data_IF_787994900017
#
_entry.id   IF_787994900017
#
_cell.length_a   1.000
_cell.length_b   1.000
_cell.length_c   1.000
_cell.angle_alpha   90.00
_cell.angle_beta   90.00
_cell.angle_gamma   90.00
#
_symmetry.space_group_name_H-M   'P 1'
#
loop_
_entity.id
_entity.type
_entity.pdbx_description
1 polymer ?
#
# COMPACT_ATOMS: atom_id res chain seq x y z
N UNK A 1 18.24 3.52 -28.24
CA UNK A 1 17.15 2.47 -28.02
C UNK A 1 16.53 2.75 -29.38
N UNK A 2 15.76 1.54 -29.64
CA UNK A 2 15.00 0.95 -31.09
C UNK A 2 13.10 1.56 -31.15
N UNK A 3 12.90 1.84 -29.66
CA UNK A 3 11.32 2.35 -29.21
C UNK A 3 11.16 3.97 -30.02
N UNK A 4 10.28 4.22 -30.89
CA UNK A 4 9.52 5.22 -31.19
C UNK A 4 8.78 6.32 -30.21
N UNK A 5 9.28 7.87 -30.06
CA UNK A 5 8.82 8.30 -29.09
C UNK A 5 6.92 8.84 -30.08
N UNK A 6 6.25 8.47 -28.89
CA UNK A 6 4.77 8.70 -29.17
C UNK A 6 4.85 10.19 -29.57
N UNK A 7 4.22 10.86 -30.93
CA UNK A 7 3.66 12.31 -31.16
C UNK A 7 2.54 12.48 -30.35
N UNK A 8 2.95 13.78 -29.62
CA UNK A 8 1.80 14.38 -28.93
C UNK A 8 0.90 15.28 -29.86
N UNK A 9 -0.50 14.68 -29.60
CA UNK A 9 -1.68 15.42 -30.37
C UNK A 9 -2.73 16.09 -29.47
N UNK A 10 -1.77 16.50 -28.34
CA UNK A 10 -2.72 16.95 -27.26
C UNK A 10 -2.16 19.04 -27.41
N UNK A 11 -3.53 19.65 -27.92
CA UNK A 11 -3.57 20.91 -28.22
C UNK A 11 -4.51 21.79 -26.58
N UNK A 12 -2.78 21.97 -26.08
CA UNK A 12 -2.40 22.40 -24.70
C UNK A 12 -3.34 23.70 -24.53
N UNK A 13 -3.44 24.41 -25.53
CA UNK A 13 -4.20 26.17 -25.86
C UNK A 13 -5.48 26.34 -25.86
N UNK A 14 -6.05 24.99 -26.53
CA UNK A 14 -7.21 24.73 -26.60
C UNK A 14 -8.20 25.16 -24.99
N UNK A 15 -9.47 25.60 -25.35
CA UNK A 15 -10.71 25.82 -24.23
C UNK A 15 -10.64 24.40 -23.74
N UNK A 16 -10.80 23.25 -23.93
CA UNK A 16 -11.00 22.27 -23.34
C UNK A 16 -9.92 22.14 -22.27
N UNK A 17 -8.93 21.65 -23.05
CA UNK A 17 -7.62 21.66 -21.79
C UNK A 17 -7.49 22.13 -20.86
N UNK A 18 -7.67 23.81 -21.32
CA UNK A 18 -7.60 24.65 -20.21
C UNK A 18 -9.42 23.98 -18.74
N UNK A 19 -10.34 24.32 -19.18
CA UNK A 19 -11.67 23.75 -18.96
C UNK A 19 -11.17 22.01 -17.74
N UNK A 20 -10.46 21.09 -18.38
CA UNK A 20 -10.46 20.09 -17.81
C UNK A 20 -8.93 20.06 -16.59
N UNK A 21 -8.06 20.78 -17.05
CA UNK A 21 -7.10 21.32 -15.99
C UNK A 21 -7.09 21.83 -14.67
N UNK A 22 -8.83 22.45 -14.72
CA UNK A 22 -9.11 23.25 -13.91
C UNK A 22 -9.98 22.07 -13.21
N UNK A 23 -10.66 21.82 -13.47
CA UNK A 23 -11.60 20.23 -12.78
C UNK A 23 -10.86 19.49 -12.38
N UNK A 24 -9.62 18.94 -12.81
CA UNK A 24 -8.54 17.99 -12.23
C UNK A 24 -8.06 18.70 -11.64
N UNK A 25 -7.66 20.01 -11.32
CA UNK A 25 -7.06 20.60 -10.17
C UNK A 25 -7.74 20.78 -8.85
N UNK A 26 -9.44 20.89 -9.29
CA UNK A 26 -10.05 21.11 -7.88
C UNK A 26 -10.16 19.89 -7.28
N UNK A 27 -9.65 18.28 -8.23
CA UNK A 27 -9.73 17.56 -7.65
C UNK A 27 -8.70 16.79 -7.26
N UNK A 28 -7.49 17.34 -7.40
CA UNK A 28 -6.00 17.28 -6.32
C UNK A 28 -6.17 17.58 -5.51
N UNK A 29 -6.88 19.45 -5.19
CA UNK A 29 -6.86 20.31 -4.30
C UNK A 29 -7.45 19.53 -2.96
N UNK A 30 -8.82 18.95 -3.53
CA UNK A 30 -9.64 17.90 -2.85
C UNK A 30 -9.06 16.95 -2.36
N UNK A 31 -7.90 16.18 -2.97
CA UNK A 31 -7.74 14.72 -2.37
C UNK A 31 -6.32 15.36 -1.47
N UNK A 32 -5.86 16.27 -1.49
CA UNK A 32 -4.65 16.87 -0.74
C UNK A 32 -5.34 17.27 0.45
N UNK A 33 -6.29 17.79 0.46
CA UNK A 33 -7.10 18.62 2.14
C UNK A 33 -7.53 17.68 2.69
N UNK A 34 -7.82 16.35 1.94
CA UNK A 34 -8.83 15.16 2.53
C UNK A 34 -7.45 14.49 3.16
N UNK A 35 -6.20 14.05 2.42
CA UNK A 35 -5.07 13.92 3.04
C UNK A 35 -4.37 14.52 4.18
N UNK A 36 -4.23 15.76 4.02
CA UNK A 36 -3.82 16.62 5.22
C UNK A 36 -4.37 16.42 6.41
N UNK A 37 -6.02 16.41 6.11
CA UNK A 37 -7.07 15.90 7.59
C UNK A 37 -6.46 14.80 7.93
N UNK A 38 -6.41 13.60 7.17
CA UNK A 38 -6.05 12.39 7.87
C UNK A 38 -4.77 12.11 8.57
N UNK A 39 -3.87 12.48 7.93
CA UNK A 39 -2.43 12.61 8.46
C UNK A 39 -2.38 13.47 9.70
N UNK A 40 -3.50 14.54 10.04
CA UNK A 40 -3.10 15.35 10.68
C UNK A 40 -3.52 14.88 11.97
N UNK A 41 -4.84 13.54 11.71
CA UNK A 41 -5.00 12.99 12.94
C UNK A 41 -6.43 12.95 13.25
N UNK A 42 -7.41 14.00 12.36
CA UNK A 42 -8.37 14.40 11.71
C UNK A 42 -9.20 15.70 12.66
N UNK A 43 -10.52 15.68 13.06
CA UNK A 43 -10.90 16.78 13.37
C UNK A 43 -11.09 16.27 14.88
N UNK A 44 -10.96 17.50 15.71
CA UNK A 44 -11.37 17.31 17.61
C UNK A 44 -10.13 16.44 18.30
N UNK A 45 -9.64 16.39 17.96
CA UNK A 45 -7.98 15.58 18.10
C UNK A 45 -7.09 16.11 19.01
N UNK A 46 -6.87 17.25 19.06
CA UNK A 46 -5.82 17.98 20.06
C UNK A 46 -6.14 17.26 21.26
N UNK A 47 -6.80 16.66 22.09
CA UNK A 47 -6.47 16.88 23.57
C UNK A 47 -6.32 15.45 23.63
N UNK A 48 -5.95 14.42 22.36
CA UNK A 48 -5.58 12.89 22.26
C UNK A 48 -4.07 13.18 22.04
N UNK A 49 -3.54 13.83 20.83
CA UNK A 49 -2.34 14.71 20.57
C UNK A 49 -1.50 14.99 21.58
N UNK A 50 -2.38 16.14 22.45
CA UNK A 50 -1.65 16.48 23.90
C UNK A 50 -1.67 15.48 24.87
N UNK A 51 -2.51 14.61 25.30
CA UNK A 51 -2.25 13.64 25.93
C UNK A 51 -1.35 12.64 25.77
N UNK A 52 -1.20 12.28 24.67
CA UNK A 52 0.12 11.49 23.49
C UNK A 52 1.72 12.22 24.23
N UNK A 53 1.50 13.27 23.76
CA UNK A 53 3.07 13.82 23.65
C UNK A 53 3.12 14.03 25.04
N UNK A 54 1.95 14.48 26.30
CA UNK A 54 2.30 14.45 27.58
C UNK A 54 2.52 13.14 28.35
N UNK A 55 2.58 12.42 27.59
CA UNK A 55 3.63 10.83 28.44
C UNK A 55 4.89 10.59 27.80
N UNK A 56 5.39 11.61 26.69
CA UNK A 56 6.98 11.39 26.03
C UNK A 56 6.31 10.39 25.25
N UNK A 57 5.37 10.28 23.94
CA UNK A 57 5.56 9.75 23.25
C UNK A 57 5.78 10.52 21.65
N UNK A 58 6.36 9.54 21.00
CA UNK A 58 6.07 10.52 19.44
C UNK A 58 5.22 10.02 18.25
N UNK A 59 4.29 10.70 17.64
CA UNK A 59 3.75 10.15 16.54
C UNK A 59 4.05 9.06 15.47
N UNK A 60 2.74 8.21 15.46
CA UNK A 60 3.01 7.28 14.53
C UNK A 60 3.88 7.75 13.04
N UNK A 61 3.61 8.52 12.63
CA UNK A 61 4.10 9.05 11.34
C UNK A 61 5.75 9.15 11.98
N UNK A 62 5.80 10.57 12.77
CA UNK A 62 7.29 10.77 13.24
C UNK A 62 7.91 9.67 13.38
N UNK A 63 7.63 8.74 14.52
CA UNK A 63 8.12 7.42 14.71
C UNK A 63 8.65 6.58 13.15
N UNK A 64 8.03 6.50 11.95
CA UNK A 64 8.60 5.83 10.73
C UNK A 64 9.52 6.91 10.36
N UNK A 65 9.29 8.47 10.07
CA UNK A 65 10.29 9.12 9.90
C UNK A 65 11.98 9.27 10.62
N UNK A 66 12.18 8.74 12.19
CA UNK A 66 12.76 8.64 12.87
C UNK A 66 13.50 6.86 12.34
N UNK A 67 13.02 5.89 11.73
CA UNK A 67 13.55 4.84 11.38
C UNK A 67 13.78 4.93 10.26
N UNK A 68 13.16 5.91 8.79
CA UNK A 68 14.03 5.63 7.76
C UNK A 68 15.53 6.41 7.46
N UNK A 69 15.72 5.97 6.36
CA UNK A 69 16.79 6.79 5.91
C UNK A 69 16.63 8.24 5.45
N UNK A 70 17.38 8.91 5.66
CA UNK A 70 17.35 10.31 5.27
C UNK A 70 17.25 10.61 3.73
N UNK A 71 16.61 11.47 3.56
CA UNK A 71 15.74 11.61 1.99
C UNK A 71 15.85 10.54 0.81
N UNK A 72 15.10 9.40 1.80
CA UNK A 72 14.44 8.28 1.08
C UNK A 72 12.50 8.78 1.24
N UNK A 73 12.06 8.04 -0.55
CA UNK A 73 10.59 8.66 -0.47
C UNK A 73 10.17 7.20 0.95
N UNK A 74 8.76 7.38 1.28
CA UNK A 74 8.13 7.07 2.02
C UNK A 74 6.49 6.61 1.22
N UNK A 75 6.27 5.69 0.44
CA UNK A 75 5.37 5.19 -0.13
C UNK A 75 4.13 4.69 0.88
N UNK A 76 3.21 5.62 0.94
CA UNK A 76 2.19 5.47 1.87
C UNK A 76 0.97 4.92 1.77
N UNK A 77 0.38 3.91 2.16
CA UNK A 77 -0.76 3.30 1.37
C UNK A 77 -2.56 3.73 2.35
N UNK A 78 -2.82 3.83 1.21
CA UNK A 78 -5.00 3.98 1.64
C UNK A 78 -4.58 5.00 3.07
N UNK A 79 -4.16 6.21 2.82
CA UNK A 79 -3.68 7.11 3.65
C UNK A 79 -5.35 8.01 4.10
N UNK A 80 -6.15 7.72 3.21
CA UNK A 80 -7.96 8.07 3.12
C UNK A 80 -8.73 6.87 3.59
N UNK A 81 -8.31 5.81 4.05
CA UNK A 81 -8.59 4.44 4.73
C UNK A 81 -9.86 5.49 6.63
N UNK A 82 -11.22 4.75 6.03
CA UNK A 82 -12.48 4.93 6.78
C UNK A 82 -12.96 6.35 6.72
N UNK A 83 -12.30 7.13 5.58
CA UNK A 83 -13.31 8.80 5.24
C UNK A 83 -14.21 8.32 4.89
N UNK A 84 -15.46 9.09 5.43
CA UNK A 84 -16.81 8.81 5.31
C UNK A 84 -17.26 7.57 6.10
N UNK A 85 -16.55 7.22 6.79
CA UNK A 85 -16.93 6.25 7.88
C UNK A 85 -16.62 6.02 9.12
N UNK A 86 -17.77 5.42 9.80
CA UNK A 86 -17.57 5.79 11.55
C UNK A 86 -17.60 7.06 11.95
N UNK A 87 -18.60 8.04 11.19
CA UNK A 87 -18.64 9.32 11.42
C UNK A 87 -17.31 10.29 11.54
N UNK A 88 -16.18 9.72 10.68
CA UNK A 88 -14.88 10.28 10.37
C UNK A 88 -14.26 10.61 11.32
N UNK A 89 -14.67 9.77 12.66
CA UNK A 89 -13.45 9.00 13.98
C UNK A 89 -12.79 8.34 13.72
N UNK A 90 -11.97 8.06 12.71
CA UNK A 90 -11.22 6.69 12.39
C UNK A 90 -9.97 7.21 10.93
N UNK A 91 -9.69 8.31 11.09
CA UNK A 91 -9.08 8.92 9.93
C UNK A 91 -8.19 8.02 9.75
N UNK A 92 -7.57 7.71 8.28
CA UNK A 92 -6.14 6.87 8.31
C UNK A 92 -6.59 5.30 9.02
N UNK A 93 -7.73 5.06 9.22
CA UNK A 93 -8.11 3.72 9.98
C UNK A 93 -6.85 3.54 11.21
N UNK A 94 -6.47 4.23 11.96
CA UNK A 94 -6.16 4.61 12.89
C UNK A 94 -4.16 4.09 12.76
N UNK A 95 -4.53 3.78 12.03
CA UNK A 95 -2.74 3.02 11.51
C UNK A 95 -2.43 3.75 9.98
N UNK A 96 -0.89 3.43 10.11
CA UNK A 96 -0.15 3.93 9.04
C UNK A 96 0.88 2.83 8.79
N UNK A 97 0.44 2.88 7.60
CA UNK A 97 1.31 1.48 6.67
C UNK A 97 1.43 2.40 5.37
N UNK A 98 3.07 1.78 4.64
CA UNK A 98 3.60 1.92 3.92
C UNK A 98 4.78 1.74 4.01
N UNK A 99 5.51 2.09 2.80
CA UNK A 99 7.23 1.21 1.93
C UNK A 99 8.05 2.42 2.29
N UNK A 100 9.06 1.86 3.70
CA UNK A 100 10.31 3.18 3.65
C UNK A 100 11.37 2.34 3.50
N UNK A 101 12.37 2.86 3.74
CA UNK A 101 13.71 2.42 3.24
C UNK A 101 14.73 2.67 4.52
N UNK A 102 15.64 1.26 4.76
CA UNK A 102 16.23 1.59 6.22
C UNK A 102 17.40 0.30 5.72
N UNK A 103 18.61 1.17 6.41
CA UNK A 103 20.18 0.74 5.60
C UNK A 103 20.00 0.10 4.12
N UNK A 104 19.29 1.06 3.48
CA UNK A 104 19.12 0.72 1.27
C UNK A 104 17.81 -0.03 1.39
N UNK A 105 17.55 -0.67 2.30
CA UNK A 105 16.60 -2.01 2.54
C UNK A 105 15.21 -1.52 2.10
N UNK A 106 13.81 -2.31 1.50
CA UNK A 106 13.01 -1.60 1.51
C UNK A 106 12.12 -2.61 2.87
N UNK A 107 11.37 -1.62 3.71
CA UNK A 107 10.31 -2.44 4.13
C UNK A 107 8.94 -1.93 4.59
N UNK A 108 8.02 -2.92 4.90
CA UNK A 108 6.63 -2.61 4.85
C UNK A 108 6.15 -2.04 6.21
N UNK A 109 6.04 -0.80 6.96
CA UNK A 109 5.94 -0.17 8.46
C UNK A 109 4.48 -0.76 8.49
N UNK A 110 4.51 -0.75 9.15
CA UNK A 110 2.61 -0.86 9.99
C UNK A 110 2.98 -0.24 11.47
N UNK A 111 2.40 0.90 11.71
CA UNK A 111 2.57 1.56 12.71
C UNK A 111 1.28 1.82 13.52
N UNK A 112 0.72 1.40 14.40
CA UNK A 112 -0.36 2.63 15.09
C UNK A 112 -0.36 3.51 15.52
N UNK A 113 -1.49 4.29 14.82
CA UNK A 113 -1.59 6.25 16.01
C UNK A 113 -2.81 5.68 17.32
N UNK A 114 -2.09 5.54 18.02
CA UNK A 114 -2.78 5.46 19.02
C UNK A 114 -3.77 6.34 20.04
N UNK A 115 -3.59 7.64 19.24
CA UNK A 115 -4.03 9.55 19.71
C UNK A 115 -5.39 8.46 18.90
N UNK A 116 -5.85 7.87 18.18
CA UNK A 116 -7.09 7.16 17.65
C UNK A 116 -7.85 6.45 18.24
N UNK A 117 -8.81 6.80 18.50
CA UNK A 117 -9.63 5.82 18.98
C UNK A 117 -8.92 4.80 20.56
N UNK A 118 -7.54 5.77 20.83
CA UNK A 118 -6.85 5.38 22.02
C UNK A 118 -6.08 3.69 21.55
N UNK A 119 -6.20 3.83 19.88
CA UNK A 119 -4.90 3.00 19.18
C UNK A 119 -6.33 1.57 18.88
N UNK A 120 -7.56 1.97 19.20
CA UNK A 120 -8.31 0.35 18.84
C UNK A 120 -8.02 0.33 17.25
N UNK A 121 -8.29 -1.24 16.96
CA UNK A 121 -8.32 -1.75 15.69
C UNK A 121 -10.19 -1.83 16.02
N UNK A 122 -10.35 -1.09 14.44
CA UNK A 122 -11.96 -1.24 13.95
C UNK A 122 -11.42 -2.02 12.63
N UNK A 123 -13.07 -2.48 11.96
CA UNK A 123 -12.99 -3.44 10.33
C UNK A 123 -12.07 -2.96 9.80
N UNK A 124 -11.98 -2.06 9.18
CA UNK A 124 -11.46 -1.16 8.16
C UNK A 124 -9.72 -0.69 8.57
N UNK A 125 -8.93 -0.93 9.93
CA UNK A 125 -7.88 -0.93 10.38
C UNK A 125 -7.24 -2.34 10.30
N UNK A 126 -7.93 -3.47 10.72
CA UNK A 126 -7.70 -5.10 10.12
C UNK A 126 -7.63 -4.82 8.95
N UNK A 127 -8.29 -5.13 7.63
CA UNK A 127 -8.01 -4.98 6.36
C UNK A 127 -7.24 -4.17 5.81
N UNK A 128 -6.77 -2.82 6.76
CA UNK A 128 -5.55 -1.83 6.41
C UNK A 128 -4.15 -2.46 6.61
N UNK A 129 -4.31 -3.12 7.43
CA UNK A 129 -2.76 -3.87 8.26
C UNK A 129 -2.88 -5.20 7.46
N UNK A 130 -4.12 -6.24 7.11
CA UNK A 130 -3.83 -7.07 6.23
C UNK A 130 -3.27 -6.68 5.11
N UNK A 131 -3.87 -5.78 4.20
CA UNK A 131 -3.29 -5.01 2.80
C UNK A 131 -1.86 -5.09 2.95
N UNK A 132 -1.25 -4.24 3.88
CA UNK A 132 0.01 -4.22 4.21
C UNK A 132 0.89 -5.63 4.07
N UNK A 133 0.72 -6.58 4.74
CA UNK A 133 1.28 -7.91 4.55
C UNK A 133 1.05 -8.52 3.62
N UNK A 134 -0.29 -8.64 2.77
CA UNK A 134 -0.18 -9.23 1.67
C UNK A 134 0.60 -8.73 0.66
N UNK A 135 1.04 -6.97 0.76
CA UNK A 135 2.19 -6.42 -0.22
C UNK A 135 3.70 -6.64 -0.02
N UNK A 136 3.26 -7.47 1.24
CA UNK A 136 4.83 -7.21 2.00
C UNK A 136 5.21 -8.62 1.47
N UNK A 137 4.43 -9.89 1.77
CA UNK A 137 4.39 -11.09 1.41
C UNK A 137 4.67 -11.18 -0.25
N UNK A 138 3.86 -10.80 -1.13
CA UNK A 138 4.16 -10.54 -2.40
C UNK A 138 5.16 -10.30 -3.25
N UNK A 139 5.23 -8.78 -2.89
CA UNK A 139 6.79 -8.49 -2.59
C UNK A 139 7.98 -8.98 -2.28
N UNK A 140 8.19 -10.42 -1.49
CA UNK A 140 9.02 -10.51 -0.49
C UNK A 140 9.65 -9.62 0.50
N UNK A 141 8.86 -8.87 0.78
CA UNK A 141 9.63 -7.79 1.82
C UNK A 141 9.07 -8.02 3.35
N UNK A 142 10.08 -7.74 4.25
CA UNK A 142 10.59 -7.56 6.04
C UNK A 142 9.22 -6.83 6.15
N UNK A 143 8.73 -6.90 7.51
CA UNK A 143 7.57 -5.98 8.22
C UNK A 143 8.67 -5.34 9.47
N UNK A 144 7.99 -4.09 9.77
CA UNK A 144 7.97 -3.79 10.93
C UNK A 144 7.09 -3.13 11.75
N UNK A 145 6.63 -3.36 12.69
CA UNK A 145 5.28 -3.51 13.07
C UNK A 145 6.04 -2.35 14.80
N UNK A 146 5.32 -0.75 14.70
CA UNK A 146 5.40 -0.01 15.37
C UNK A 146 4.06 -0.05 16.12
N UNK A 147 4.11 -0.54 17.08
CA UNK A 147 2.93 -1.36 18.02
C UNK A 147 2.64 -0.15 19.21
N UNK A 148 1.42 0.18 19.27
CA UNK A 148 0.83 1.02 20.28
C UNK A 148 -0.75 1.08 19.94
N UNK A 149 -1.42 -0.40 20.29
CA UNK A 149 -2.83 -0.05 20.13
C UNK A 149 -3.39 -0.33 21.21
N UNK A 150 -4.62 -0.57 22.07
CA UNK A 150 -5.47 -0.32 22.72
C UNK A 150 -6.37 -1.63 22.94
N UNK A 151 -6.35 -2.84 21.38
CA UNK A 151 -6.81 -3.74 21.03
C UNK A 151 -7.88 -3.54 19.98
N UNK A 152 -8.50 -4.05 20.30
CA UNK A 152 -9.81 -4.26 19.47
C UNK A 152 -10.98 -3.70 19.53
N UNK A 153 -12.01 -2.87 18.50
CA UNK A 153 -12.72 -2.01 18.91
C UNK A 153 -14.27 -3.24 19.48
N UNK A 154 -14.07 -3.30 20.33
CA UNK A 154 -15.08 -3.91 21.27
C UNK A 154 -16.85 -3.84 20.64
N UNK A 155 -16.87 -2.92 20.05
CA UNK A 155 -18.59 -2.76 19.83
C UNK A 155 -18.66 -3.47 18.27
N UNK A 156 -17.88 -3.80 17.45
CA UNK A 156 -17.95 -4.13 16.27
C UNK A 156 -17.23 -5.60 16.20
N UNK A 157 -16.76 -6.20 17.53
CA UNK A 157 -15.92 -7.36 17.56
C UNK A 157 -16.01 -8.59 16.43
N UNK A 158 -17.98 -8.95 15.96
CA UNK A 158 -17.85 -9.52 15.07
C UNK A 158 -17.33 -9.42 13.68
N UNK A 159 -17.25 -8.03 13.65
CA UNK A 159 -16.35 -7.89 11.94
C UNK A 159 -14.51 -7.86 12.84
N UNK A 160 -14.15 -7.74 13.63
CA UNK A 160 -12.58 -7.73 13.89
C UNK A 160 -11.99 -9.33 14.14
N UNK A 161 -12.99 -10.34 14.37
CA UNK A 161 -12.46 -11.30 15.19
C UNK A 161 -12.36 -12.63 14.68
N UNK A 162 -13.90 -13.09 14.28
CA UNK A 162 -13.99 -14.44 13.63
C UNK A 162 -13.85 -14.48 12.46
N UNK A 163 -13.58 -14.40 11.54
CA UNK A 163 -13.39 -14.66 9.69
C UNK A 163 -11.88 -14.66 9.42
N UNK A 164 -11.94 -15.55 8.06
CA UNK A 164 -10.58 -15.68 7.84
C UNK A 164 -9.51 -14.40 7.47
N UNK A 165 -9.94 -13.35 7.27
CA UNK A 165 -9.10 -11.89 6.36
C UNK A 165 -9.86 -10.95 8.17
N UNK A 166 -10.05 -11.36 8.92
CA UNK A 166 -10.01 -11.04 10.47
C UNK A 166 -8.67 -10.90 11.11
N UNK A 167 -8.63 -10.32 12.14
CA UNK A 167 -7.70 -9.86 12.90
C UNK A 167 -6.22 -11.16 13.33
N UNK A 168 -7.16 -12.16 13.39
CA UNK A 168 -6.40 -13.46 13.55
C UNK A 168 -5.67 -14.13 12.30
N UNK A 169 -6.31 -13.32 10.83
CA UNK A 169 -5.42 -13.64 9.96
C UNK A 169 -4.32 -12.93 9.68
N UNK A 170 -4.06 -11.97 10.24
CA UNK A 170 -2.84 -11.19 10.74
C UNK A 170 -1.96 -12.13 10.92
N UNK A 171 -1.53 -12.66 12.11
CA UNK A 171 -0.87 -13.79 12.75
C UNK A 171 -0.45 -14.93 12.34
N UNK A 172 -1.57 -15.22 11.21
CA UNK A 172 -0.87 -16.72 10.32
C UNK A 172 -0.21 -16.04 9.12
N UNK A 173 -0.27 -14.55 8.59
CA UNK A 173 0.50 -13.73 8.03
C UNK A 173 1.77 -13.27 8.19
N UNK A 174 2.09 -13.29 9.37
CA UNK A 174 3.43 -13.07 9.94
C UNK A 174 3.84 -14.37 9.99
N UNK A 175 3.51 -15.48 10.68
CA UNK A 175 4.35 -16.37 11.19
C UNK A 175 4.59 -16.97 9.96
N UNK A 176 3.69 -17.24 8.52
CA UNK A 176 3.85 -17.72 7.54
C UNK A 176 5.27 -17.13 6.56
N UNK A 177 5.13 -15.90 6.86
CA UNK A 177 6.40 -14.67 6.30
C UNK A 177 7.43 -14.81 6.92
N UNK A 178 7.39 -15.09 7.91
CA UNK A 178 8.57 -15.26 9.17
C UNK A 178 9.40 -17.00 7.93
N UNK A 179 8.55 -17.77 8.21
CA UNK A 179 8.93 -18.84 7.90
C UNK A 179 9.48 -19.27 5.99
N UNK A 180 8.69 -17.93 5.43
CA UNK A 180 9.65 -17.65 4.64
C UNK A 180 11.21 -17.14 4.10
N UNK A 181 11.38 -16.48 5.28
CA UNK A 181 12.28 -15.71 5.52
C UNK A 181 12.52 -14.10 5.01
N UNK A 182 10.94 -13.79 5.49
CA UNK A 182 10.97 -12.22 5.14
C UNK A 182 10.60 -11.76 7.10
N UNK A 183 11.79 -11.00 7.06
CA UNK A 183 11.96 -10.84 8.85
C UNK A 183 10.48 -9.93 9.31
N UNK A 184 10.08 -10.29 10.66
CA UNK A 184 9.18 -9.56 11.22
C UNK A 184 9.56 -9.13 12.06
N UNK A 185 9.68 -7.52 12.45
CA UNK A 185 10.40 -6.83 13.63
C UNK A 185 9.61 -6.11 14.28
N UNK A 186 9.44 -6.18 15.45
CA UNK A 186 8.15 -5.44 16.45
C UNK A 186 8.86 -4.42 17.78
N UNK A 187 8.11 -3.00 17.69
CA UNK A 187 8.72 -2.08 18.39
C UNK A 187 7.52 -1.65 19.41
N UNK A 188 7.52 -2.20 20.69
CA UNK A 188 6.25 -1.70 21.42
C UNK A 188 6.76 -0.51 22.14
N UNK A 189 5.86 0.34 21.68
CA UNK A 189 5.97 1.84 21.89
C UNK A 189 4.31 2.29 22.68
N UNK A 190 4.01 1.44 23.22
CA UNK A 190 2.60 1.61 24.24
C UNK A 190 2.19 -0.03 24.54
N UNK A 191 0.67 0.27 24.70
CA UNK A 191 -0.08 -0.88 25.10
C UNK A 191 -0.61 -1.65 23.98
N UNK A 192 -0.24 -3.15 24.19
CA UNK A 192 -0.35 -4.25 23.58
C UNK A 192 -1.06 -5.26 24.21
N UNK A 193 -2.38 -5.26 24.22
CA UNK A 193 -3.71 -6.00 25.24
C UNK A 193 -3.80 -7.36 23.97
N UNK A 194 -4.14 -8.23 24.78
CA UNK A 194 -5.22 -9.87 24.28
C UNK A 194 -4.81 -10.14 22.67
N UNK A 195 -5.53 -10.12 21.69
CA UNK A 195 -5.39 -10.17 20.06
C UNK A 195 -3.64 -9.15 19.71
N UNK A 196 -3.66 -8.21 20.24
CA UNK A 196 -2.37 -7.58 20.08
C UNK A 196 -1.18 -7.99 20.37
N UNK A 197 -0.92 -8.56 21.59
CA UNK A 197 0.14 -9.29 22.28
C UNK A 197 0.25 -10.25 21.58
N UNK A 198 0.47 -10.89 20.07
CA UNK A 198 0.69 -11.68 19.45
C UNK A 198 1.14 -11.11 18.02
N UNK A 199 1.11 -9.58 18.22
CA UNK A 199 2.04 -9.04 16.69
C UNK A 199 3.87 -9.03 17.68
N UNK A 200 3.93 -8.63 18.68
CA UNK A 200 5.65 -8.97 19.03
C UNK A 200 5.38 -10.29 19.23
N UNK A 201 4.91 -10.96 20.32
CA UNK A 201 5.18 -12.59 20.50
C UNK A 201 5.14 -13.71 19.20
N UNK A 202 5.12 -12.97 17.62
CA UNK A 202 5.20 -13.49 16.56
C UNK A 202 6.37 -13.08 15.56
N UNK A 203 6.86 -11.95 16.25
CA UNK A 203 7.93 -11.33 15.84
C UNK A 203 9.06 -12.12 16.14
N UNK A 204 10.20 -12.48 14.70
CA UNK A 204 11.73 -12.69 14.83
C UNK A 204 12.75 -11.81 15.67
N UNK A 205 12.55 -10.98 15.95
CA UNK A 205 13.08 -9.71 17.07
C UNK A 205 12.18 -8.81 17.64
N UNK A 206 12.12 -8.44 18.95
CA UNK A 206 11.28 -7.83 19.45
C UNK A 206 11.83 -6.84 20.05
N UNK A 207 11.41 -5.03 20.67
CA UNK A 207 12.32 -4.05 21.18
C UNK A 207 10.46 -3.71 22.04
N UNK A 208 11.27 -3.59 23.40
CA UNK A 208 10.22 -3.03 24.33
C UNK A 208 10.58 -1.56 25.27
N UNK A 209 10.55 -0.96 25.16
CA UNK A 209 10.97 0.59 25.86
C UNK A 209 9.94 0.37 27.20
N UNK A 210 11.15 0.76 28.14
CA UNK A 210 10.51 0.76 29.66
C UNK A 210 9.68 2.15 30.02
N UNK A 211 8.48 1.41 31.07
CA UNK A 211 7.43 2.30 31.45
C UNK A 211 6.41 2.24 30.26
N UNK A 212 6.99 2.40 29.13
CA UNK A 212 6.11 3.04 27.69
C UNK A 212 5.20 1.43 27.20
N UNK A 213 6.10 0.38 26.90
CA UNK A 213 5.74 -0.98 26.01
C UNK A 213 5.42 -1.89 27.08
N UNK A 214 3.84 -2.59 27.42
CA UNK A 214 3.34 -2.99 27.98
C UNK A 214 2.39 -4.11 27.04
N UNK A 215 2.99 -5.59 27.53
CA UNK A 215 2.44 -6.30 26.65
C UNK A 215 1.25 -7.53 27.58
N UNK A 216 -0.24 -8.29 27.17
CA UNK A 216 -0.46 -8.70 28.16
C UNK A 216 -1.85 -9.12 27.36
N UNK A 217 -2.16 -10.64 27.63
CA UNK A 217 -3.44 -11.25 27.18
C UNK A 217 -4.57 -10.57 27.48
N UNK A 218 -4.29 -10.41 28.91
CA UNK A 218 -5.44 -10.01 29.57
C UNK A 218 -4.74 -8.89 30.36
N UNK A 219 -5.57 -7.33 30.33
CA UNK A 219 -5.05 -6.12 31.36
C UNK A 219 -5.32 -6.22 32.54
N UNK A 220 -4.59 -5.21 33.37
CA UNK A 220 -5.13 -5.05 35.31
C UNK A 220 -6.53 -5.32 35.48
N UNK A 221 -7.18 -4.93 34.47
CA UNK A 221 -8.91 -5.07 34.54
C UNK A 221 -9.43 -6.43 34.76
N UNK A 222 -8.92 -6.96 33.65
CA UNK A 222 -9.54 -8.34 33.27
C UNK A 222 -8.92 -9.15 34.17
N UNK A 223 -7.29 -8.74 34.78
CA UNK A 223 -7.10 -9.94 35.68
C UNK A 223 -7.78 -9.71 37.36
N UNK A 224 -8.16 -8.48 37.57
CA UNK A 224 -8.90 -8.01 38.17
C UNK A 224 -10.32 -8.85 38.54
N UNK A 225 -10.75 -8.72 37.27
CA UNK A 225 -11.91 -9.35 37.29
C UNK A 225 -12.27 -10.83 37.55
N UNK A 226 -11.24 -11.60 36.72
CA UNK A 226 -11.07 -12.80 37.12
C UNK A 226 -10.45 -13.52 38.20
N UNK A 227 -9.69 -12.77 39.04
CA UNK A 227 -8.40 -13.33 39.76
C UNK A 227 -8.72 -12.60 41.28
N UNK A 228 -9.24 -11.49 41.17
CA UNK A 228 -9.50 -10.73 42.09
C UNK A 228 -7.99 -9.76 42.79
N UNK A 229 -6.63 -10.47 41.62
CA UNK A 229 -5.85 -9.70 42.07
C UNK A 229 -5.52 -8.54 41.44
N UNK A 230 -4.96 -7.14 42.31
CA UNK A 230 -4.60 -5.73 41.91
C UNK A 230 -3.21 -6.03 41.60
N UNK A 231 -3.11 -5.34 40.38
CA UNK A 231 -1.90 -5.56 39.79
C UNK A 231 -1.48 -4.21 38.97
N UNK A 232 0.10 -4.09 39.45
CA UNK A 232 0.80 -2.97 38.37
C UNK A 232 0.20 -2.91 36.85
N UNK A 233 0.39 -2.53 35.89
CA UNK A 233 0.74 -2.42 34.52
C UNK A 233 1.99 -3.12 34.05
N UNK A 234 2.92 -2.25 34.67
CA UNK A 234 4.14 -2.45 34.36
C UNK A 234 4.62 -4.20 35.19
N UNK A 235 4.03 -4.42 36.03
CA UNK A 235 4.83 -5.20 36.97
C UNK A 235 3.88 -6.48 36.29
N UNK A 236 3.02 -6.87 35.61
CA UNK A 236 2.09 -7.77 34.89
C UNK A 236 2.93 -8.04 33.53
N UNK A 237 2.92 -7.09 32.51
CA UNK A 237 3.62 -7.03 31.47
C UNK A 237 4.75 -6.22 30.68
N UNK A 238 5.18 -5.31 31.78
CA UNK A 238 6.15 -4.50 31.36
C UNK A 238 7.45 -4.65 30.33
N UNK A 239 8.57 -4.22 30.07
CA UNK A 239 9.32 -4.03 29.17
C UNK A 239 10.67 -5.15 29.97
N UNK A 240 10.47 -5.06 31.07
CA UNK A 240 11.42 -5.74 32.59
C UNK A 240 11.13 -7.05 32.68
N UNK A 241 9.64 -7.22 32.72
CA UNK A 241 9.11 -8.72 33.15
C UNK A 241 9.16 -9.10 31.87
N UNK A 242 8.84 -8.56 30.42
CA UNK A 242 9.00 -9.55 29.07
C UNK A 242 10.48 -9.80 28.48
N UNK A 243 11.66 -8.94 28.84
CA UNK A 243 12.91 -8.75 28.43
C UNK A 243 13.54 -9.78 29.58
N UNK A 244 13.42 -9.94 30.79
CA UNK A 244 14.50 -10.46 31.86
C UNK A 244 14.15 -11.99 32.44
N UNK A 245 12.82 -11.34 32.52
CA UNK A 245 11.69 -13.27 32.49
C UNK A 245 11.39 -13.98 31.70
N UNK A 246 9.86 -13.53 31.12
CA UNK A 246 9.48 -14.45 30.07
C UNK A 246 10.26 -14.62 28.42
N UNK A 247 11.15 -14.00 28.15
CA UNK A 247 11.89 -13.72 26.74
C UNK A 247 10.88 -13.41 25.97
N UNK A 248 9.89 -12.67 25.92
CA UNK A 248 8.99 -12.27 25.36
C UNK A 248 9.40 -11.05 24.13
N UNK A 249 10.28 -10.26 25.05
CA UNK A 249 11.22 -8.83 24.35
C UNK A 249 12.54 -9.69 24.29
N UNK A 250 13.35 -8.97 23.57
CA UNK A 250 14.80 -9.67 23.40
C UNK A 250 15.61 -8.44 23.24
N UNK A 251 15.13 -7.26 23.45
CA UNK A 251 15.55 -5.55 23.80
C UNK A 251 14.73 -4.85 24.53
N UNK A 252 15.04 -4.71 25.54
CA UNK A 252 14.95 -3.60 26.45
C UNK A 252 15.73 -2.36 26.04
N UNK A 253 15.23 -1.05 25.99
CA UNK A 253 15.32 0.35 25.75
C UNK A 253 15.19 1.46 26.96
N UNK A 254 15.37 2.49 27.37
CA UNK A 254 14.93 3.49 28.11
C UNK A 254 14.36 4.39 27.18
N UNK A 255 14.01 4.59 26.02
CA UNK A 255 13.26 5.79 25.14
C UNK A 255 12.96 5.30 23.84
N UNK A 256 11.69 5.75 23.10
CA UNK A 256 12.04 5.55 21.64
C UNK A 256 12.45 5.79 20.77
N UNK A 257 13.70 7.11 20.97
CA UNK A 257 14.51 6.64 20.10
C UNK A 257 15.84 5.38 20.25
N UNK A 258 16.10 5.51 21.48
CA UNK A 258 16.96 4.35 21.44
C UNK A 258 16.46 3.11 20.62
N UNK A 259 14.98 2.80 20.84
CA UNK A 259 14.51 1.84 20.35
C UNK A 259 14.57 2.23 19.06
N UNK A 260 14.21 3.45 18.28
CA UNK A 260 14.60 3.13 16.86
C UNK A 260 16.12 3.37 16.48
N UNK A 261 16.81 3.33 17.19
CA UNK A 261 18.65 2.97 16.58
C UNK A 261 18.78 1.99 17.11
N UNK A 262 17.80 1.04 17.76
CA UNK A 262 17.99 -0.78 17.89
C UNK A 262 17.60 -0.89 16.81
N UNK A 263 15.95 -0.61 16.83
CA UNK A 263 15.56 -1.54 15.07
C UNK A 263 16.75 -1.06 14.08
N UNK A 264 17.14 0.13 13.88
CA UNK A 264 18.20 -0.05 12.77
C UNK A 264 19.51 -1.10 12.57
N UNK A 265 19.70 -0.95 13.62
CA UNK A 265 20.91 -1.88 14.33
C UNK A 265 20.33 -3.29 13.77
N UNK A 266 18.94 -3.87 14.24
CA UNK A 266 18.35 -5.57 13.80
C UNK A 266 18.51 -5.29 12.07
N UNK A 267 17.68 -4.28 11.54
CA UNK A 267 17.33 -4.15 10.13
C UNK A 267 18.69 -4.40 9.56
N UNK A 268 20.30 -4.12 9.88
CA UNK A 268 21.40 -4.12 9.16
C UNK A 268 21.68 -5.47 9.37
N UNK A 269 20.96 -6.19 10.32
CA UNK A 269 21.73 -7.93 10.27
C UNK A 269 20.63 -8.68 9.94
N UNK A 270 19.80 -8.20 8.97
CA UNK A 270 18.76 -9.33 8.84
C UNK A 270 19.30 -9.95 7.18
N UNK A 271 20.34 -9.22 6.78
CA UNK A 271 20.83 -9.92 5.16
C UNK A 271 19.71 -9.91 4.44
N UNK A 272 18.89 -8.58 4.50
CA UNK A 272 18.28 -8.49 2.66
C UNK A 272 18.51 -7.85 1.77
N UNK A 273 17.98 -7.77 1.00
CA UNK A 273 18.46 -7.00 0.09
C UNK A 273 18.18 -5.82 -0.38
N UNK A 274 18.79 -4.76 -0.76
CA UNK A 274 19.39 -3.31 -1.10
C UNK A 274 18.69 -3.46 -1.88
N UNK A 275 17.56 -1.63 -2.22
CA UNK A 275 16.98 -1.26 -3.20
C UNK A 275 18.10 -0.85 -4.38
N UNK A 276 19.21 -0.62 -4.24
CA UNK A 276 20.75 -0.29 -5.59
C UNK A 276 20.62 -1.94 -6.12
N UNK A 277 20.62 -3.39 -5.74
CA UNK A 277 20.74 -4.35 -6.06
C UNK A 277 19.07 -4.93 -7.38
N UNK A 278 19.89 -4.92 -8.43
CA UNK A 278 18.11 -5.56 -9.18
C UNK A 278 18.35 -6.80 -9.60
N UNK A 279 18.98 -7.62 -8.38
CA UNK A 279 18.69 -9.28 -8.52
C UNK A 279 18.69 -9.85 -9.85
N UNK A 280 19.37 -9.25 -10.48
CA UNK A 280 19.84 -9.88 -12.11
C UNK A 280 18.52 -10.10 -12.63
N UNK A 281 17.14 -10.37 -12.98
CA UNK A 281 16.32 -10.55 -13.65
C UNK A 281 15.36 -9.46 -13.81
N UNK A 282 15.53 -8.36 -13.64
CA UNK A 282 15.01 -6.74 -14.31
C UNK A 282 15.93 -6.39 -14.49
N UNK A 283 16.47 -5.72 -15.99
CA UNK A 283 17.06 -5.26 -16.73
C UNK A 283 16.71 -3.57 -16.51
N UNK A 284 17.83 -3.01 -15.65
CA UNK A 284 17.61 -1.02 -15.72
C UNK A 284 18.42 -0.75 -16.31
N UNK A 285 17.69 -0.08 -17.36
CA UNK A 285 18.56 0.73 -18.86
C UNK A 285 18.81 2.39 -18.17
N UNK A 286 19.16 3.15 -18.44
CA UNK A 286 19.35 4.99 -18.29
C UNK A 286 18.31 5.16 -18.24
N UNK A 287 17.96 6.25 -17.58
CA UNK A 287 16.60 6.65 -17.10
C UNK A 287 16.34 7.72 -17.87
N UNK A 288 15.59 8.24 -18.63
CA UNK A 288 15.44 9.18 -19.24
C UNK A 288 13.90 9.87 -18.67
N UNK A 289 13.60 10.90 -18.38
CA UNK A 289 12.26 11.64 -18.25
C UNK A 289 11.31 11.54 -19.63
N UNK A 290 9.76 11.14 -19.04
CA UNK A 290 9.18 11.64 -20.40
C UNK A 290 9.78 12.82 -20.93
N UNK A 291 9.14 12.75 -22.46
CA UNK A 291 9.25 14.24 -23.59
C UNK A 291 8.52 15.41 -23.25
N UNK A 292 7.25 15.11 -22.50
CA UNK A 292 6.30 15.39 -22.23
C UNK A 292 5.92 16.04 -20.63
N UNK A 293 5.77 17.45 -20.25
CA UNK A 293 5.37 17.32 -19.00
C UNK A 293 4.03 16.06 -18.49
N UNK A 294 4.10 16.06 -17.19
CA UNK A 294 3.21 14.67 -16.33
C UNK A 294 1.96 15.76 -15.83
N UNK A 295 2.08 17.36 -15.85
CA UNK A 295 1.11 18.07 -15.54
C UNK A 295 -0.25 18.08 -16.14
N UNK A 296 0.80 17.75 -17.59
CA UNK A 296 -0.79 17.82 -18.68
C UNK A 296 -1.68 16.74 -18.90
N UNK A 297 -1.28 15.90 -18.25
CA UNK A 297 -2.59 14.80 -17.19
C UNK A 297 -3.72 15.19 -16.96
N UNK A 298 -3.48 16.88 -16.16
CA UNK A 298 -4.71 17.29 -16.05
C UNK A 298 -5.42 17.93 -17.17
N UNK A 299 -5.10 18.40 -17.98
CA UNK A 299 -5.82 18.56 -19.15
C UNK A 299 -6.08 17.23 -20.25
N UNK A 300 -5.52 16.38 -20.60
CA UNK A 300 -6.18 14.89 -21.08
C UNK A 300 -7.04 14.25 -20.56
N UNK A 301 -7.64 14.23 -19.22
CA UNK A 301 -8.50 13.88 -18.79
C UNK A 301 -9.62 14.33 -18.88
N UNK A 302 -10.63 14.62 -19.66
CA UNK A 302 -12.08 15.27 -19.62
C UNK A 302 -12.67 14.73 -18.21
N UNK A 303 -13.01 16.22 -17.71
CA UNK A 303 -14.07 16.37 -16.87
C UNK A 303 -15.67 15.52 -16.97
N UNK A 304 -15.85 15.98 -18.28
CA UNK A 304 -16.92 14.75 -18.48
C UNK A 304 -16.48 13.33 -18.60
N UNK A 305 -16.75 12.84 -17.91
CA UNK A 305 -16.42 11.47 -17.95
C UNK A 305 -16.82 10.04 -19.54
N UNK A 306 -17.96 10.69 -19.99
CA UNK A 306 -18.08 10.24 -21.15
C UNK A 306 -17.22 10.53 -22.31
N UNK A 307 -16.56 11.71 -22.22
CA UNK A 307 -15.89 12.19 -23.34
C UNK A 307 -14.43 11.41 -23.74
N UNK A 308 -14.58 10.62 -24.55
CA UNK A 308 -13.20 9.86 -24.48
C UNK A 308 -12.20 10.70 -24.67
N UNK A 309 -10.78 10.08 -24.39
CA UNK A 309 -9.40 10.87 -24.78
C UNK A 309 -8.45 9.78 -24.86
N UNK A 310 -7.32 10.22 -26.12
CA UNK A 310 -6.06 8.72 -26.40
C UNK A 310 -5.40 8.74 -24.86
N UNK A 311 -5.47 7.51 -24.56
CA UNK A 311 -4.74 6.49 -23.72
C UNK A 311 -3.24 7.09 -24.07
N UNK A 312 -2.91 6.86 -25.59
CA UNK A 312 -1.68 6.78 -25.89
C UNK A 312 -1.02 8.21 -25.31
N UNK A 313 -1.78 9.39 -25.35
CA UNK A 313 -1.18 10.52 -24.39
C UNK A 313 -1.09 10.78 -22.90
N UNK A 314 -1.58 9.39 -22.15
CA UNK A 314 -1.34 9.11 -20.60
C UNK A 314 0.13 8.25 -20.79
N UNK A 315 0.19 7.58 -21.72
CA UNK A 315 1.44 6.55 -21.61
C UNK A 315 2.52 7.66 -22.21
N UNK A 316 2.34 8.27 -23.16
CA UNK A 316 3.55 9.11 -23.16
C UNK A 316 3.98 10.20 -21.85
N UNK A 317 3.29 10.28 -20.94
CA UNK A 317 3.20 11.25 -20.01
C UNK A 317 4.06 10.76 -18.38
N UNK A 318 4.09 9.08 -18.54
CA UNK A 318 4.45 7.66 -17.73
C UNK A 318 5.69 7.13 -17.85
N UNK A 319 6.22 7.54 -19.27
CA UNK A 319 7.02 6.16 -19.72
C UNK A 319 8.40 7.03 -20.40
N UNK A 320 9.93 6.52 -20.08
CA UNK A 320 10.75 7.09 -20.57
C UNK A 320 11.10 7.73 -21.85
N UNK A 321 11.54 8.79 -22.02
CA UNK A 321 11.27 9.73 -23.14
C UNK A 321 10.17 9.60 -24.14
N UNK A 322 9.05 9.43 -23.93
CA UNK A 322 7.52 9.05 -24.32
C UNK A 322 7.87 8.14 -25.43
N UNK A 323 8.82 6.81 -25.08
CA UNK A 323 9.06 5.82 -25.91
C UNK A 323 7.74 4.70 -25.44
N UNK A 324 7.31 4.15 -27.10
CA UNK A 324 6.38 3.25 -27.08
C UNK A 324 6.70 2.08 -28.11
N UNK A 325 6.65 1.02 -27.89
CA UNK A 325 6.51 0.19 -28.84
C UNK A 325 5.39 -0.92 -28.97
N UNK A 326 4.68 -0.31 -29.94
CA UNK A 326 3.20 -0.87 -30.09
C UNK A 326 2.90 -2.39 -30.83
N UNK A 327 2.14 -3.03 -30.14
CA UNK A 327 2.03 -4.60 -30.35
C UNK A 327 0.52 -4.23 -30.71
N UNK A 328 0.52 -5.16 -31.90
CA UNK A 328 -1.06 -4.98 -32.83
C UNK A 328 -1.17 -3.57 -33.05
N UNK A 329 -0.80 -2.31 -33.55
CA UNK A 329 -1.44 -1.05 -33.36
C UNK A 329 -2.58 -1.11 -34.26
N UNK A 330 -3.11 -1.98 -35.32
CA UNK A 330 -3.51 -1.77 -36.28
C UNK A 330 -5.49 -3.25 -35.72
N UNK A 331 -4.94 -3.65 -35.19
CA UNK A 331 -6.18 -4.29 -34.67
C UNK A 331 -6.51 -4.62 -33.05
N UNK A 332 -7.86 -4.74 -32.84
CA UNK A 332 -7.97 -4.61 -31.26
C UNK A 332 -8.01 -3.36 -30.57
N UNK A 333 -7.90 -1.97 -31.64
CA UNK A 333 -7.44 -0.89 -31.07
C UNK A 333 -8.52 -0.38 -29.96
N UNK A 334 -9.52 -0.48 -29.51
CA UNK A 334 -9.99 -0.09 -27.84
C UNK A 334 -9.35 -0.61 -27.04
N UNK A 335 -8.18 -1.12 -26.94
CA UNK A 335 -6.76 -1.44 -25.92
C UNK A 335 -5.90 -1.19 -27.29
N UNK A 336 -4.28 -0.71 -25.85
CA UNK A 336 -3.23 0.14 -26.28
C UNK A 336 -2.67 -1.09 -25.97
N UNK A 337 -1.77 -2.05 -26.43
CA UNK A 337 -0.82 -2.61 -26.07
C UNK A 337 0.68 -2.36 -26.41
N UNK A 338 2.05 -2.12 -25.57
CA UNK A 338 2.94 -2.07 -26.09
C UNK A 338 3.69 -2.00 -25.08
N UNK A 339 5.41 -1.92 -25.29
CA UNK A 339 6.40 -2.30 -24.52
C UNK A 339 6.80 -0.78 -24.30
N UNK A 340 7.25 -0.44 -22.94
CA UNK A 340 7.83 0.89 -22.57
C UNK A 340 8.99 0.77 -21.76
N UNK A 341 9.69 1.80 -21.22
CA UNK A 341 10.31 1.75 -20.23
C UNK A 341 9.83 2.52 -19.34
N UNK A 342 10.06 2.41 -18.00
CA UNK A 342 9.22 3.32 -16.54
C UNK A 342 10.37 3.71 -15.59
N UNK A 343 11.55 4.41 -15.75
CA UNK A 343 12.93 4.58 -14.79
C UNK A 343 13.56 3.42 -15.01
N UNK A 344 14.13 2.98 -16.22
CA UNK A 344 14.96 2.02 -16.89
C UNK A 344 14.25 0.63 -16.82
N UNK A 345 13.27 0.52 -15.86
CA UNK A 345 12.66 -1.02 -16.04
C UNK A 345 11.76 -1.23 -17.65
N UNK A 346 11.97 -2.42 -18.21
CA UNK A 346 11.05 -2.46 -18.91
C UNK A 346 9.82 -3.22 -18.52
N UNK A 347 8.78 -2.40 -19.21
CA UNK A 347 7.07 -2.99 -18.69
C UNK A 347 6.45 -2.92 -20.08
N UNK A 348 5.50 -3.98 -19.66
CA UNK A 348 4.47 -4.05 -20.68
C UNK A 348 3.05 -3.24 -20.80
N UNK A 349 2.92 -2.51 -21.42
CA UNK A 349 1.31 -1.17 -21.08
C UNK A 349 0.18 -2.10 -21.76
N UNK A 350 -0.63 -2.17 -20.82
CA UNK A 350 -2.01 -2.30 -21.56
C UNK A 350 -3.21 -1.11 -21.44
N UNK A 351 -3.60 -0.77 -21.97
CA UNK A 351 -4.72 0.79 -21.64
C UNK A 351 -5.76 -0.06 -22.57
N UNK A 352 -6.73 0.79 -21.73
CA UNK A 352 -7.96 0.91 -22.13
C UNK A 352 -8.27 2.12 -22.93
N UNK A 353 -8.85 2.51 -24.60
CA UNK A 353 -9.04 3.32 -25.27
C UNK A 353 -10.34 3.33 -25.80
N UNK A 354 -11.68 2.56 -25.00
CA UNK A 354 -12.92 2.44 -25.54
C UNK A 354 -13.27 1.27 -25.53
N UNK A 355 -14.30 1.17 -25.53
CA UNK A 355 -15.33 0.10 -25.18
C UNK A 355 -14.50 -1.92 -25.57
N UNK A 356 -14.50 -2.58 -24.89
CA UNK A 356 -14.03 -3.77 -25.17
C UNK A 356 -14.44 -4.66 -26.36
N UNK A 357 -14.21 -5.04 -27.23
CA UNK A 357 -14.58 -5.44 -28.11
C UNK A 357 -13.82 -7.39 -27.90
N UNK A 358 -14.09 -8.39 -29.02
CA UNK A 358 -13.57 -9.67 -28.79
C UNK A 358 -12.09 -9.79 -29.40
N UNK A 359 -11.47 -8.80 -30.12
CA UNK A 359 -10.15 -8.55 -30.99
C UNK A 359 -9.18 -7.96 -29.96
N UNK A 360 -10.34 -6.89 -29.20
CA UNK A 360 -9.46 -6.32 -27.91
C UNK A 360 -8.78 -7.05 -26.94
N UNK A 361 -10.11 -7.96 -26.05
CA UNK A 361 -9.54 -9.07 -25.27
C UNK A 361 -8.27 -9.75 -26.10
N UNK A 362 -8.99 -10.79 -27.15
CA UNK A 362 -7.86 -11.62 -27.37
C UNK A 362 -6.31 -10.89 -27.63
N UNK A 363 -6.49 -9.72 -28.16
CA UNK A 363 -4.70 -8.90 -28.36
C UNK A 363 -4.52 -8.87 -26.84
N UNK A 364 -5.16 -8.37 -26.00
CA UNK A 364 -4.80 -8.19 -24.51
C UNK A 364 -3.82 -9.70 -23.97
N UNK A 365 -4.99 -10.48 -24.42
CA UNK A 365 -4.36 -12.15 -23.77
C UNK A 365 -3.40 -11.98 -24.11
N UNK A 366 -2.85 -12.13 -25.96
CA UNK A 366 -1.95 -12.47 -26.12
C UNK A 366 -0.15 -11.78 -25.73
N UNK A 367 -0.66 -9.95 -25.75
CA UNK A 367 0.14 -9.90 -24.96
C UNK A 367 0.83 -10.14 -24.02
N UNK A 368 -0.02 -10.10 -22.83
CA UNK A 368 0.01 -10.50 -21.42
C UNK A 368 0.74 -11.87 -21.37
N UNK A 369 0.45 -12.57 -22.33
CA UNK A 369 0.76 -14.35 -22.89
C UNK A 369 2.92 -14.26 -23.01
N UNK A 370 2.93 -13.13 -23.81
CA UNK A 370 4.26 -12.68 -24.41
C UNK A 370 5.11 -11.94 -22.87
N UNK A 371 4.67 -11.14 -22.44
CA UNK A 371 5.00 -10.34 -21.05
C UNK A 371 5.36 -11.64 -20.09
N UNK A 372 4.39 -12.40 -19.68
CA UNK A 372 4.63 -13.71 -19.23
C UNK A 372 5.96 -14.32 -19.47
N UNK A 373 5.86 -14.87 -20.54
CA UNK A 373 6.95 -15.41 -21.52
C UNK A 373 8.58 -15.01 -21.59
N UNK A 374 8.70 -13.12 -21.30
CA UNK A 374 9.54 -12.53 -21.40
C UNK A 374 10.07 -12.35 -19.60
N UNK A 375 9.06 -12.36 -19.09
CA UNK A 375 9.30 -11.88 -17.66
C UNK A 375 9.17 -10.57 -17.17
N UNK A 376 8.26 -9.67 -18.14
CA UNK A 376 7.94 -8.28 -18.06
C UNK A 376 6.84 -8.15 -17.35
N UNK A 377 7.25 -7.44 -16.36
CA UNK A 377 6.20 -6.20 -15.35
C UNK A 377 4.90 -5.84 -16.29
N UNK A 378 3.88 -5.69 -16.23
CA UNK A 378 2.66 -5.20 -17.01
C UNK A 378 1.94 -3.90 -16.10
N UNK A 379 1.87 -3.04 -16.55
CA UNK A 379 0.88 -1.94 -16.05
C UNK A 379 -0.54 -1.91 -17.11
N UNK A 380 -1.80 -2.17 -15.96
CA UNK A 380 -2.89 -1.68 -16.30
C UNK A 380 -2.83 -0.09 -16.41
N UNK A 381 -4.00 0.51 -17.74
CA UNK A 381 -4.45 1.74 -17.23
C UNK A 381 -5.62 1.79 -17.89
N UNK A 382 -6.43 1.74 -16.60
CA UNK A 382 -7.94 1.16 -16.79
C UNK A 382 -8.70 2.44 -17.19
N UNK A 383 -9.33 2.60 -18.04
CA UNK A 383 -10.59 3.49 -18.27
C UNK A 383 -11.87 2.64 -19.24
N UNK A 384 -12.60 1.60 -18.66
CA UNK A 384 -13.45 0.81 -18.97
C UNK A 384 -14.71 1.10 -18.48
N UNK A 385 -15.60 1.17 -19.60
CA UNK A 385 -16.86 1.11 -19.07
C UNK A 385 -17.52 -0.29 -19.54
N UNK A 386 -16.95 -1.30 -19.71
CA UNK A 386 -17.69 -2.52 -20.01
C UNK A 386 -17.19 -3.28 -21.43
N UNK A 387 -17.70 -4.61 -21.87
CA UNK A 387 -17.63 -4.86 -23.13
C UNK A 387 -18.73 -4.85 -23.81
N UNK A 388 -18.36 -4.66 -25.25
CA UNK A 388 -19.90 -4.87 -26.43
C UNK A 388 -20.68 -5.79 -26.03
N UNK A 389 -22.23 -5.30 -26.48
CA UNK A 389 -23.06 -6.21 -26.24
C UNK A 389 -24.22 -6.00 -27.39
N UNK A 390 -24.88 -6.90 -27.54
CA UNK A 390 -25.60 -7.36 -28.86
C UNK A 390 -25.62 -8.71 -29.54
N UNK A 391 -26.93 -9.57 -30.21
CA UNK A 391 -26.45 -10.32 -30.50
C UNK A 391 -25.18 -10.64 -31.84
N UNK A 392 -24.89 -9.92 -32.55
CA UNK A 392 -23.45 -10.15 -32.98
C UNK A 392 -22.30 -9.91 -32.18
N UNK A 393 -22.22 -9.73 -31.42
CA UNK A 393 -21.36 -9.72 -29.48
C UNK A 393 -21.26 -11.24 -29.41
N UNK A 394 -22.41 -11.38 -28.76
CA UNK A 394 -22.67 -12.83 -28.74
C UNK A 394 -22.19 -13.89 -29.45
N UNK A 395 -22.98 -13.75 -30.47
CA UNK A 395 -22.72 -14.74 -31.47
C UNK A 395 -21.67 -14.93 -32.48
N UNK A 396 -20.56 -14.27 -31.88
CA UNK A 396 -18.93 -13.90 -32.37
C UNK A 396 -18.25 -14.87 -30.81
N UNK A 397 -18.69 -14.65 -29.61
CA UNK A 397 -17.97 -15.57 -28.43
C UNK A 397 -17.25 -14.98 -27.78
N UNK A 398 -18.20 -13.29 -27.42
CA UNK A 398 -17.09 -12.53 -26.69
C UNK A 398 -17.12 -12.70 -25.73
N UNK A 399 -18.12 -12.94 -24.50
CA UNK A 399 -18.06 -13.71 -23.70
C UNK A 399 -16.29 -14.69 -23.11
N UNK A 400 -15.89 -16.08 -24.25
CA UNK A 400 -15.04 -16.80 -24.53
C UNK A 400 -14.15 -15.74 -24.90
N UNK A 401 -14.14 -15.02 -25.46
CA UNK A 401 -12.77 -14.03 -25.41
C UNK A 401 -12.70 -13.49 -24.38
N UNK A 402 -13.26 -12.20 -23.96
CA UNK A 402 -13.27 -11.60 -22.50
C UNK A 402 -12.45 -12.93 -21.41
N UNK A 403 -13.29 -14.07 -21.54
CA UNK A 403 -12.90 -15.23 -20.44
C UNK A 403 -11.34 -15.42 -20.80
N UNK A 404 -10.62 -15.31 -21.65
CA UNK A 404 -9.47 -15.86 -21.92
C UNK A 404 -8.01 -14.65 -21.34
N UNK A 405 -8.41 -13.60 -21.75
CA UNK A 405 -8.26 -12.10 -20.59
C UNK A 405 -8.42 -12.34 -19.53
N UNK A 406 -9.51 -12.66 -18.73
CA UNK A 406 -9.37 -12.85 -17.10
C UNK A 406 -8.39 -13.77 -16.79
N UNK A 407 -8.71 -15.33 -17.32
CA UNK A 407 -7.48 -16.42 -17.30
C UNK A 407 -6.45 -15.98 -17.79
N UNK A 408 -5.65 -14.93 -18.67
CA UNK A 408 -4.51 -14.87 -18.66
C UNK A 408 -3.79 -13.94 -17.68
N UNK A 409 -4.51 -12.80 -17.43
CA UNK A 409 -4.49 -11.94 -16.20
C UNK A 409 -4.37 -12.71 -15.09
N UNK A 410 -5.38 -13.52 -14.32
CA UNK A 410 -5.34 -14.77 -13.52
C UNK A 410 -4.30 -15.52 -12.98
N UNK A 411 -3.81 -15.86 -14.17
CA UNK A 411 -2.37 -16.73 -14.22
C UNK A 411 -1.15 -16.37 -14.39
N UNK A 412 -0.84 -15.09 -14.90
CA UNK A 412 0.45 -14.53 -14.83
C UNK A 412 0.50 -14.05 -13.73
N UNK A 413 2.20 -14.48 -13.86
CA UNK A 413 3.21 -14.27 -12.14
C UNK A 413 3.96 -13.39 -12.05
N UNK A 414 4.27 -11.94 -13.14
CA UNK A 414 5.29 -11.30 -13.60
C UNK A 414 4.18 -10.63 -12.81
N UNK A 415 4.70 -9.18 -12.19
CA UNK A 415 4.43 -8.08 -11.05
C UNK A 415 3.35 -7.51 -11.98
N UNK A 416 2.24 -6.68 -11.75
CA UNK A 416 1.29 -6.40 -11.83
C UNK A 416 0.77 -5.49 -11.00
N UNK A 417 0.47 -3.88 -11.77
CA UNK A 417 0.50 -2.92 -11.77
C UNK A 417 -0.78 -2.53 -12.74
N UNK A 418 -1.62 -1.42 -11.74
CA UNK A 418 -3.32 -0.81 -12.46
C UNK A 418 -2.87 0.55 -11.72
N UNK A 419 -3.16 1.08 -12.39
CA UNK A 419 -3.70 2.58 -12.58
C UNK A 419 -5.15 3.03 -12.56
N UNK A 420 -6.03 2.73 -12.29
CA UNK A 420 -7.60 3.63 -12.86
C UNK A 420 -7.09 4.98 -13.14
N UNK A 421 -7.63 5.20 -14.40
CA UNK A 421 -7.30 6.51 -15.08
C UNK A 421 -8.97 7.03 -15.54
N UNK A 422 -9.89 6.47 -15.37
CA UNK A 422 -10.98 6.89 -16.00
C UNK A 422 -12.01 5.71 -15.20
N UNK A 423 -12.94 5.27 -16.34
CA UNK A 423 -14.19 4.73 -15.63
C UNK A 423 -13.52 3.28 -15.00
N UNK A 424 -13.87 1.97 -13.97
CA UNK A 424 -13.81 0.96 -13.61
C UNK A 424 -15.26 0.13 -13.57
N UNK A 425 -15.95 -0.03 -14.63
CA UNK A 425 -17.13 -0.54 -15.01
C UNK A 425 -17.39 -2.38 -15.37
N UNK A 426 -18.12 -3.26 -14.58
CA UNK A 426 -18.24 -4.24 -14.82
C UNK A 426 -19.26 -5.27 -14.34
#
# INVERSE_FOLDING_TARGET
>A
MTFQTIPTRIDSSSELFATNTWAYQELVATLRERQQIAIDGGHGREKSIDRHHARGKVMARDRIDLVTDDNTPFLEFSTLAAWGQYNDEAPGAGIVTGIGVVHGVPWVFIANDATIKGGSLLPVSIKKHVRAQDIAAENGLGVIYLVDSGGAFLPLQDEIFPDRDHFGGSFHRQARMSARGLPQLSVVLGGCTAGGAYVPALSDEVIMVEGIGRIFLGGPPIVKAALGEIIDPDDLGGAVKHTRVSGVSDNIVSTEHEAYARLREICATTNRRRVDHDGGWLERTEVEPPAYPAEDIYGIINDDSRIPFDATEIIARLVDGSRFATFKPEWGTSIITGFARIHGYLVGVIANNGIIFSEAALKATHFIELCEQRRIPLLFLQNTTGYMVGDDAEASGIAKHGAKMVAAVANTTVPKYTVLIGGSYG
#
